data_IF_592265799391
#
_entry.id   IF_592265799391
#
_cell.length_a   1.000
_cell.length_b   1.000
_cell.length_c   1.000
_cell.angle_alpha   90.00
_cell.angle_beta   90.00
_cell.angle_gamma   90.00
#
_symmetry.space_group_name_H-M   'P 1'
#
loop_
_entity.id
_entity.type
_entity.pdbx_description
1 polymer ?
#
# COMPACT_ATOMS: atom_id res chain seq x y z
N UNK A 1 -28.67 63.01 -68.36
CA UNK A 1 -29.26 62.95 -67.37
C UNK A 1 -29.25 61.42 -66.54
N UNK A 2 -29.55 61.46 -65.20
CA UNK A 2 -29.38 60.65 -64.28
C UNK A 2 -29.51 58.81 -64.50
N UNK A 3 -28.36 58.24 -63.99
CA UNK A 3 -28.02 57.82 -62.56
C UNK A 3 -28.58 56.33 -62.08
N UNK A 4 -27.96 55.51 -62.28
CA UNK A 4 -27.63 54.14 -60.95
C UNK A 4 -28.13 53.64 -60.42
N UNK A 5 -27.36 52.28 -60.61
CA UNK A 5 -27.64 51.23 -59.30
C UNK A 5 -27.56 49.90 -59.89
N UNK A 6 -26.47 49.08 -59.78
CA UNK A 6 -26.18 48.13 -58.63
C UNK A 6 -26.91 46.67 -58.08
N UNK A 7 -26.44 45.71 -58.18
CA UNK A 7 -26.37 44.36 -56.62
C UNK A 7 -25.49 43.49 -57.18
N UNK A 8 -24.24 43.35 -55.97
CA UNK A 8 -23.41 42.26 -56.35
C UNK A 8 -23.67 40.98 -54.78
N UNK A 9 -23.55 39.64 -55.62
CA UNK A 9 -23.77 38.56 -54.72
C UNK A 9 -22.32 38.60 -54.19
N UNK A 10 -22.10 38.11 -52.87
CA UNK A 10 -20.83 37.92 -51.90
C UNK A 10 -21.02 35.90 -51.72
N UNK A 11 -19.96 35.67 -52.44
CA UNK A 11 -20.00 33.65 -51.76
C UNK A 11 -19.12 33.81 -50.83
N UNK A 12 -19.33 33.40 -49.64
CA UNK A 12 -18.56 33.73 -48.48
C UNK A 12 -18.06 32.04 -47.95
N UNK A 13 -16.96 31.24 -48.76
CA UNK A 13 -16.49 30.36 -48.01
C UNK A 13 -16.29 30.54 -46.66
N UNK A 14 -16.77 30.04 -45.71
CA UNK A 14 -15.90 29.82 -44.13
C UNK A 14 -15.02 28.91 -44.02
N UNK A 15 -13.47 29.41 -43.86
CA UNK A 15 -12.67 28.89 -43.39
C UNK A 15 -12.49 28.39 -41.55
N UNK A 16 -12.82 27.36 -41.45
CA UNK A 16 -12.94 26.78 -40.56
C UNK A 16 -11.07 26.49 -39.83
N UNK A 17 -11.01 27.71 -38.87
CA UNK A 17 -9.69 27.68 -37.65
C UNK A 17 -9.81 26.63 -37.21
N UNK A 18 -9.33 25.09 -37.86
CA UNK A 18 -8.77 24.44 -36.21
C UNK A 18 -7.57 25.20 -35.71
N UNK A 19 -7.32 25.80 -34.55
CA UNK A 19 -6.72 26.15 -33.47
C UNK A 19 -6.20 24.75 -33.15
N UNK A 20 -5.27 23.79 -34.08
CA UNK A 20 -4.13 22.90 -33.32
C UNK A 20 -3.73 23.71 -33.05
N UNK A 21 -3.64 23.49 -31.07
CA UNK A 21 -2.61 23.57 -30.26
C UNK A 21 -0.93 22.74 -30.89
N UNK A 22 -0.08 23.95 -31.23
CA UNK A 22 1.25 23.33 -31.03
C UNK A 22 1.88 23.34 -30.71
N UNK A 23 1.81 21.81 -29.88
CA UNK A 23 2.74 21.39 -28.72
C UNK A 23 4.00 21.72 -29.36
N UNK A 24 4.57 22.56 -28.39
CA UNK A 24 6.50 22.15 -27.89
C UNK A 24 6.78 20.92 -27.89
N UNK A 25 7.99 20.95 -28.68
CA UNK A 25 8.08 19.82 -28.90
C UNK A 25 9.04 19.12 -27.79
N UNK A 26 8.77 17.79 -27.07
CA UNK A 26 9.06 17.47 -26.15
C UNK A 26 10.45 17.36 -25.38
N UNK A 27 10.18 17.71 -24.25
CA UNK A 27 11.59 18.23 -23.03
C UNK A 27 12.83 17.08 -23.30
N UNK A 28 13.59 17.20 -24.03
CA UNK A 28 14.88 15.96 -24.00
C UNK A 28 15.22 15.98 -23.07
N UNK A 29 15.86 14.71 -22.41
CA UNK A 29 16.11 13.61 -21.09
C UNK A 29 17.14 14.77 -20.51
N UNK A 30 16.48 14.65 -19.06
CA UNK A 30 17.51 14.96 -18.16
C UNK A 30 18.54 13.87 -17.87
N UNK A 31 18.90 12.90 -18.76
CA UNK A 31 20.41 12.82 -18.95
C UNK A 31 21.62 13.56 -18.17
N UNK A 32 22.29 14.48 -18.80
CA UNK A 32 23.23 15.29 -18.57
C UNK A 32 23.30 15.99 -17.61
N UNK A 33 22.16 16.19 -16.81
CA UNK A 33 22.10 16.61 -15.45
C UNK A 33 21.99 16.15 -14.14
N UNK A 34 21.78 14.98 -14.61
CA UNK A 34 21.69 13.75 -13.57
C UNK A 34 22.53 13.88 -12.16
N UNK A 35 23.74 13.88 -12.36
CA UNK A 35 24.87 13.07 -11.53
C UNK A 35 25.61 14.70 -11.26
N UNK A 36 25.18 15.98 -11.39
CA UNK A 36 25.51 17.05 -11.66
C UNK A 36 25.84 17.13 -9.84
N UNK A 37 27.44 17.50 -9.28
CA UNK A 37 26.96 18.19 -7.71
C UNK A 37 26.58 19.79 -7.30
N UNK A 38 26.37 20.51 -8.56
CA UNK A 38 25.82 21.65 -8.19
C UNK A 38 25.14 22.06 -9.93
N UNK A 39 24.08 23.00 -9.38
CA UNK A 39 22.97 22.97 -10.67
C UNK A 39 23.18 24.63 -10.93
N UNK A 40 23.39 25.00 -12.72
CA UNK A 40 23.41 26.46 -12.57
C UNK A 40 22.08 26.76 -13.28
N UNK A 41 21.79 28.03 -13.01
CA UNK A 41 20.31 28.73 -13.32
C UNK A 41 19.35 27.80 -14.79
N UNK A 42 20.46 27.89 -15.99
CA UNK A 42 20.30 27.12 -17.19
C UNK A 42 19.96 25.41 -17.15
N UNK A 43 20.43 24.53 -15.82
CA UNK A 43 20.05 23.54 -15.36
C UNK A 43 19.19 23.60 -14.77
N UNK A 44 18.76 24.15 -14.00
CA UNK A 44 17.53 24.47 -12.69
C UNK A 44 16.59 24.86 -14.43
N UNK A 45 16.01 25.57 -15.17
CA UNK A 45 15.03 26.04 -15.50
C UNK A 45 14.99 24.74 -16.24
N UNK A 46 15.95 23.59 -17.24
CA UNK A 46 15.67 22.72 -17.98
C UNK A 46 14.70 21.73 -17.79
N UNK A 47 15.49 21.72 -15.87
CA UNK A 47 14.34 20.60 -15.19
C UNK A 47 12.97 21.06 -14.82
N UNK A 48 12.90 22.24 -14.57
CA UNK A 48 11.20 22.70 -14.51
C UNK A 48 10.69 22.28 -15.90
N UNK A 49 11.11 22.80 -16.61
CA UNK A 49 10.47 23.23 -18.33
C UNK A 49 10.16 21.80 -18.42
N UNK A 50 10.80 20.68 -18.16
CA UNK A 50 11.04 19.37 -18.32
C UNK A 50 9.40 18.71 -17.65
N UNK A 51 9.42 19.04 -16.01
CA UNK A 51 8.55 18.83 -15.51
C UNK A 51 7.31 19.02 -15.50
N UNK A 52 7.63 20.37 -15.74
CA UNK A 52 5.96 21.47 -15.86
C UNK A 52 5.54 20.32 -17.17
N UNK A 53 6.15 20.13 -18.58
CA UNK A 53 5.34 19.60 -19.30
C UNK A 53 4.91 18.10 -19.64
N UNK A 54 5.82 17.46 -18.40
CA UNK A 54 5.15 16.04 -18.75
C UNK A 54 4.24 15.58 -17.05
N UNK A 55 4.04 16.84 -16.26
CA UNK A 55 2.99 16.87 -15.78
C UNK A 55 1.61 17.56 -16.21
N UNK A 56 1.70 18.31 -17.37
CA UNK A 56 0.85 18.97 -18.16
C UNK A 56 0.29 17.62 -18.77
N UNK A 57 0.40 17.10 -19.75
CA UNK A 57 0.40 15.62 -20.00
C UNK A 57 0.03 14.96 -19.24
N UNK A 58 0.14 14.83 -18.21
CA UNK A 58 -0.13 13.67 -16.72
C UNK A 58 -1.91 14.58 -16.65
N UNK A 59 -1.89 15.18 -16.54
CA UNK A 59 -3.07 16.24 -16.00
C UNK A 59 -4.17 16.23 -17.04
N UNK A 60 -3.68 16.30 -18.19
CA UNK A 60 -5.10 16.67 -19.32
C UNK A 60 -4.74 16.01 -20.66
N UNK A 61 -3.51 15.12 -20.67
CA UNK A 61 -2.92 14.52 -22.06
C UNK A 61 -4.09 13.34 -22.42
N UNK A 62 -4.09 12.92 -23.35
CA UNK A 62 -4.79 11.22 -23.45
C UNK A 62 -4.36 9.89 -23.14
N UNK A 63 -4.97 8.75 -23.01
CA UNK A 63 -4.82 7.81 -21.97
C UNK A 63 -3.12 7.33 -22.19
N UNK A 64 -2.63 7.96 -23.75
CA UNK A 64 -1.56 7.25 -24.01
C UNK A 64 -0.34 8.18 -23.83
N UNK A 65 -0.69 9.65 -23.87
CA UNK A 65 0.25 10.54 -23.01
C UNK A 65 0.35 10.34 -21.32
N UNK A 66 -0.61 9.91 -21.26
CA UNK A 66 -0.29 10.11 -19.82
C UNK A 66 0.35 8.86 -19.42
N UNK A 67 0.55 7.64 -20.03
CA UNK A 67 1.24 6.37 -19.61
C UNK A 67 2.68 6.88 -19.82
N UNK A 68 3.19 8.13 -21.23
CA UNK A 68 4.17 8.28 -21.97
C UNK A 68 4.51 9.44 -20.58
N UNK A 69 4.03 9.80 -19.85
CA UNK A 69 3.94 11.19 -19.21
C UNK A 69 5.06 10.39 -17.48
N UNK A 70 4.22 9.61 -17.17
CA UNK A 70 4.41 8.83 -16.23
C UNK A 70 5.76 8.63 -16.62
N UNK A 71 5.92 7.21 -17.67
CA UNK A 71 7.17 7.03 -17.81
C UNK A 71 8.50 8.12 -17.93
N UNK A 72 8.22 8.99 -18.31
CA UNK A 72 9.33 10.13 -18.68
C UNK A 72 9.21 10.62 -17.04
N UNK A 73 8.14 11.16 -16.40
CA UNK A 73 8.70 11.78 -14.99
C UNK A 73 9.15 10.79 -14.40
N UNK A 74 9.57 9.48 -14.46
CA UNK A 74 9.74 8.38 -13.24
C UNK A 74 11.37 7.71 -14.27
N UNK A 75 11.86 8.67 -15.65
CA UNK A 75 12.54 7.60 -16.24
C UNK A 75 14.14 8.60 -15.31
N UNK A 76 14.32 9.83 -15.01
CA UNK A 76 15.46 10.21 -14.14
C UNK A 76 15.68 9.80 -13.12
N UNK A 77 14.78 9.65 -12.31
CA UNK A 77 14.88 9.05 -11.11
C UNK A 77 15.87 7.44 -11.01
N UNK A 78 14.77 6.42 -12.26
CA UNK A 78 15.49 5.33 -12.60
C UNK A 78 16.76 4.93 -13.39
N UNK A 79 17.07 5.94 -14.33
CA UNK A 79 18.23 5.65 -15.06
C UNK A 79 19.44 6.84 -14.04
N UNK A 80 19.45 6.66 -13.15
CA UNK A 80 20.42 7.17 -12.02
C UNK A 80 20.52 6.14 -11.06
N UNK A 81 19.65 5.69 -10.99
CA UNK A 81 19.75 4.31 -9.62
C UNK A 81 21.50 4.40 -8.87
N UNK A 82 20.42 4.95 -7.56
CA UNK A 82 22.30 4.92 -6.80
C UNK A 82 23.61 6.28 -7.45
N UNK A 83 23.31 6.87 -8.61
CA UNK A 83 24.19 8.12 -8.69
C UNK A 83 23.43 9.51 -9.23
N UNK A 84 22.58 9.55 -8.99
CA UNK A 84 21.35 11.09 -9.28
C UNK A 84 22.25 11.39 -7.96
N UNK A 85 22.79 13.16 -7.80
CA UNK A 85 23.31 13.65 -7.11
C UNK A 85 21.97 14.17 -6.08
N UNK A 86 22.36 14.43 -4.52
CA UNK A 86 21.24 14.91 -3.76
C UNK A 86 20.79 16.21 -4.22
N UNK A 87 21.45 17.14 -4.77
CA UNK A 87 21.17 18.43 -5.34
C UNK A 87 19.99 18.57 -6.20
N UNK A 88 20.08 17.19 -7.39
CA UNK A 88 19.16 17.32 -8.52
C UNK A 88 18.08 16.78 -7.99
N UNK A 89 18.16 15.60 -6.78
CA UNK A 89 16.69 15.15 -6.55
C UNK A 89 15.92 16.14 -5.52
N UNK A 90 16.63 17.26 -5.03
CA UNK A 90 15.92 17.81 -4.00
C UNK A 90 15.56 18.91 -5.53
N UNK A 91 15.68 19.37 -6.58
CA UNK A 91 15.46 20.51 -7.29
C UNK A 91 14.49 19.70 -8.16
N UNK A 92 14.53 18.65 -8.68
CA UNK A 92 13.41 17.97 -9.34
C UNK A 92 12.33 17.64 -8.63
N UNK A 93 12.40 17.22 -7.57
CA UNK A 93 10.95 17.07 -6.26
C UNK A 93 10.71 18.06 -5.96
N UNK A 94 11.07 19.57 -5.59
CA UNK A 94 10.74 20.73 -5.55
C UNK A 94 9.37 21.12 -6.70
N UNK A 95 10.54 21.44 -7.68
CA UNK A 95 8.80 21.05 -8.76
C UNK A 95 8.09 20.16 -8.91
N UNK A 96 8.45 19.06 -9.49
CA UNK A 96 7.51 17.63 -9.21
C UNK A 96 6.42 17.65 -8.64
N UNK A 97 6.52 17.80 -7.05
CA UNK A 97 5.76 17.29 -6.35
C UNK A 97 4.36 18.34 -6.14
N UNK A 98 4.48 19.81 -5.99
CA UNK A 98 3.10 20.54 -6.03
C UNK A 98 2.14 19.90 -7.31
N UNK A 99 3.00 19.25 -8.88
CA UNK A 99 2.13 19.21 -9.56
C UNK A 99 1.38 17.74 -9.85
N UNK A 100 2.36 16.91 -8.63
CA UNK A 100 1.56 15.41 -8.59
C UNK A 100 0.66 15.59 -7.75
N UNK A 101 0.72 16.85 -6.78
CA UNK A 101 -0.45 16.92 -5.75
C UNK A 101 -1.81 17.57 -6.00
N UNK A 102 -1.51 18.05 -7.40
CA UNK A 102 -2.69 18.67 -8.06
C UNK A 102 -3.47 17.47 -8.83
N UNK A 103 -2.31 16.88 -9.28
CA UNK A 103 -3.36 15.83 -10.02
C UNK A 103 -4.13 14.80 -9.67
N UNK A 104 -3.30 14.07 -8.10
CA UNK A 104 -3.92 13.60 -7.08
C UNK A 104 -4.95 13.73 -6.55
N UNK A 105 -5.05 15.43 -6.06
CA UNK A 105 -6.04 16.04 -5.74
C UNK A 105 -7.59 15.60 -6.67
N UNK A 106 -6.88 16.07 -7.83
CA UNK A 106 -8.37 16.07 -9.32
C UNK A 106 -9.12 14.80 -9.08
N UNK A 107 -10.41 14.84 -9.48
CA UNK A 107 -11.39 13.48 -9.62
C UNK A 107 -10.96 12.91 -10.40
N UNK A 108 -10.16 12.48 -11.60
CA UNK A 108 -10.06 12.06 -12.25
C UNK A 108 -8.87 10.72 -11.89
N UNK A 109 -9.52 9.03 -11.46
CA UNK A 109 -8.74 8.55 -10.71
C UNK A 109 -7.62 8.26 -11.55
N UNK A 110 -8.11 7.81 -13.07
CA UNK A 110 -7.12 7.50 -13.88
C UNK A 110 -5.97 8.30 -13.87
N UNK A 111 -6.05 9.36 -13.79
CA UNK A 111 -4.41 10.45 -13.47
C UNK A 111 -3.81 10.34 -12.21
N UNK A 112 -4.98 10.48 -10.85
CA UNK A 112 -4.41 10.63 -9.85
C UNK A 112 -3.40 9.03 -9.58
N UNK A 113 -3.73 8.08 -9.88
CA UNK A 113 -3.14 6.64 -9.79
C UNK A 113 -2.01 7.13 -10.29
N UNK A 114 -1.83 7.47 -11.75
CA UNK A 114 -0.58 7.37 -12.37
C UNK A 114 0.50 7.98 -11.77
N UNK A 115 0.12 9.46 -10.81
CA UNK A 115 0.58 10.07 -10.32
C UNK A 115 1.16 9.87 -9.24
N UNK A 116 0.30 9.13 -8.29
CA UNK A 116 0.74 8.18 -7.49
C UNK A 116 2.25 7.27 -7.95
N UNK A 117 2.05 6.53 -8.79
CA UNK A 117 2.90 5.86 -9.44
C UNK A 117 4.13 6.78 -9.60
N UNK A 118 4.01 7.56 -10.12
CA UNK A 118 5.46 8.80 -10.25
C UNK A 118 6.19 8.92 -8.85
N UNK A 119 4.93 9.20 -7.44
CA UNK A 119 5.65 9.52 -6.48
C UNK A 119 6.26 8.71 -5.65
N UNK A 120 6.10 7.21 -6.09
CA UNK A 120 6.20 6.57 -5.04
C UNK A 120 8.07 5.92 -5.43
N UNK A 121 8.61 6.60 -6.80
CA UNK A 121 9.61 6.51 -7.50
C UNK A 121 10.72 7.43 -6.91
N UNK A 122 10.13 8.42 -6.21
CA UNK A 122 10.83 9.87 -5.79
C UNK A 122 11.64 10.03 -3.98
N UNK A 123 10.76 8.93 -3.34
CA UNK A 123 11.41 8.51 -2.38
C UNK A 123 11.91 9.92 -1.69
N UNK A 124 11.36 11.17 -1.20
CA UNK A 124 11.86 12.22 -1.09
C UNK A 124 10.59 12.38 0.44
N UNK A 125 11.37 13.07 1.40
CA UNK A 125 10.13 13.45 2.29
C UNK A 125 9.37 14.08 2.07
N UNK A 126 9.46 15.17 1.23
CA UNK A 126 8.55 15.93 0.60
C UNK A 126 7.14 15.13 0.31
N UNK A 127 7.79 14.51 -0.57
CA UNK A 127 7.14 12.99 -1.40
C UNK A 127 5.84 12.05 -0.27
N UNK A 128 6.57 11.45 0.33
CA UNK A 128 6.70 11.01 1.81
C UNK A 128 4.93 11.78 2.16
N UNK A 129 4.99 13.03 2.73
CA UNK A 129 4.09 13.10 3.58
C UNK A 129 3.13 13.47 2.77
N UNK A 130 3.05 13.70 1.05
CA UNK A 130 1.75 13.86 0.28
C UNK A 130 1.26 12.34 0.27
N UNK A 131 2.07 11.52 0.44
CA UNK A 131 1.21 9.93 -0.02
C UNK A 131 0.54 9.63 1.63
N UNK A 132 1.14 9.86 2.55
CA UNK A 132 0.52 9.55 3.86
C UNK A 132 -0.67 10.57 3.56
N UNK A 133 -0.43 11.78 3.87
CA UNK A 133 -1.54 12.46 3.46
C UNK A 133 -2.57 11.71 2.98
N UNK A 134 -2.52 11.18 1.70
CA UNK A 134 -3.27 10.18 0.58
C UNK A 134 -3.61 9.49 1.17
N UNK A 135 -3.38 8.34 1.45
CA UNK A 135 -3.26 7.13 2.74
C UNK A 135 -4.29 7.34 4.04
N UNK A 136 -4.34 8.48 4.38
CA UNK A 136 -5.14 8.64 5.62
C UNK A 136 -6.93 8.42 5.36
N UNK A 137 -7.30 7.51 6.01
CA UNK A 137 -8.64 7.62 5.80
C UNK A 137 -9.70 8.65 6.10
N UNK A 138 -9.01 9.42 7.22
CA UNK A 138 -9.65 10.41 7.51
C UNK A 138 -9.55 11.94 6.54
N UNK A 139 -8.46 11.71 5.45
CA UNK A 139 -8.62 12.92 5.11
C UNK A 139 -8.48 12.95 3.06
N UNK A 140 -8.41 11.65 2.68
CA UNK A 140 -8.51 10.95 1.69
C UNK A 140 -9.97 10.23 1.66
N UNK A 141 -11.36 10.16 0.66
CA UNK A 141 -12.58 9.40 0.79
C UNK A 141 -12.20 8.37 -0.20
N UNK A 142 -10.93 8.64 -1.16
CA UNK A 142 -11.55 7.52 -2.35
C UNK A 142 -10.35 6.21 -2.04
N UNK A 143 -10.93 5.39 -1.71
CA UNK A 143 -10.36 3.65 -1.37
C UNK A 143 -9.38 3.58 -2.44
N UNK A 144 -9.29 3.96 -3.18
CA UNK A 144 -8.36 3.55 -4.85
C UNK A 144 -6.82 4.50 -4.59
N UNK A 145 -7.39 5.75 -4.14
CA UNK A 145 -6.67 6.56 -3.78
C UNK A 145 -5.45 6.54 -2.49
N UNK A 146 -6.44 6.12 -1.60
CA UNK A 146 -5.61 5.41 -0.57
C UNK A 146 -4.74 4.12 -0.82
N UNK A 147 -5.64 3.18 -1.22
CA UNK A 147 -4.33 1.78 -1.57
C UNK A 147 -3.37 1.90 -2.55
N UNK A 148 -3.28 3.16 -3.54
CA UNK A 148 -2.56 3.31 -4.60
C UNK A 148 -1.45 3.99 -3.73
N UNK A 149 -1.81 4.93 -2.61
CA UNK A 149 -0.86 5.64 -2.02
C UNK A 149 -0.09 5.15 -1.01
N UNK A 150 -0.58 4.28 -0.56
CA UNK A 150 -0.30 2.80 0.45
C UNK A 150 1.03 2.06 -0.53
N UNK A 151 0.80 1.65 -1.52
CA UNK A 151 1.48 0.94 -2.59
C UNK A 151 2.74 1.90 -2.84
N UNK A 152 2.43 3.35 -3.01
CA UNK A 152 3.57 3.96 -3.62
C UNK A 152 4.48 4.23 -2.31
N UNK A 153 3.72 4.46 -1.02
CA UNK A 153 4.74 4.51 0.35
C UNK A 153 5.56 3.34 0.51
N UNK A 154 4.94 1.86 0.01
CA UNK A 154 5.82 0.81 0.42
C UNK A 154 7.10 0.96 -0.52
N UNK A 155 6.89 1.22 -2.11
CA UNK A 155 7.49 1.21 -2.92
C UNK A 155 8.85 2.71 -2.57
N UNK A 156 8.02 3.19 -2.13
CA UNK A 156 9.47 4.38 -1.56
C UNK A 156 10.20 4.14 -0.53
N UNK A 157 9.50 3.42 0.52
CA UNK A 157 10.66 2.46 1.52
C UNK A 157 11.68 1.68 1.12
N UNK A 158 11.26 0.73 0.23
CA UNK A 158 11.94 -0.18 -0.05
C UNK A 158 13.21 0.28 -1.44
N UNK A 159 13.20 1.19 -1.66
CA UNK A 159 13.91 2.06 -2.88
C UNK A 159 15.29 2.35 -2.12
N UNK A 160 15.32 3.03 -0.58
CA UNK A 160 16.15 2.87 -0.57
C UNK A 160 16.67 4.10 0.33
N UNK A 161 16.00 5.36 -0.41
CA UNK A 161 16.32 6.68 -0.31
C UNK A 161 15.83 7.45 1.09
N UNK A 162 14.88 6.82 2.03
CA UNK A 162 14.79 7.38 2.72
C UNK A 162 15.35 7.00 4.12
N UNK A 163 15.61 8.26 5.22
CA UNK A 163 15.92 7.66 6.72
C UNK A 163 15.45 6.95 7.15
N UNK A 164 15.75 6.40 7.87
CA UNK A 164 15.14 5.31 9.50
C UNK A 164 14.35 5.83 9.96
N UNK A 165 14.47 7.67 10.42
CA UNK A 165 13.37 8.19 11.30
C UNK A 165 12.20 8.46 10.14
N UNK A 166 12.50 8.27 8.87
CA UNK A 166 11.50 8.94 8.08
C UNK A 166 10.25 7.74 8.12
N UNK A 167 11.05 6.72 7.63
CA UNK A 167 10.73 4.70 7.54
C UNK A 167 9.73 4.92 8.48
N UNK A 168 10.11 4.72 10.25
CA UNK A 168 9.28 4.15 11.28
C UNK A 168 8.25 5.73 11.22
N UNK A 169 8.25 6.69 10.81
CA UNK A 169 6.90 7.82 10.94
C UNK A 169 6.15 7.29 10.08
N UNK A 170 6.29 6.87 9.02
CA UNK A 170 5.75 6.35 7.71
C UNK A 170 4.61 5.22 8.33
N UNK A 171 5.85 4.06 8.72
CA UNK A 171 5.19 3.01 9.15
C UNK A 171 3.89 3.00 10.17
N UNK A 172 4.17 3.90 11.36
CA UNK A 172 3.84 4.42 12.31
C UNK A 172 2.15 4.95 11.29
N UNK A 173 2.02 5.69 10.71
CA UNK A 173 0.85 6.40 10.48
C UNK A 173 0.31 5.70 9.73
N UNK A 174 0.70 4.40 8.76
CA UNK A 174 0.13 3.59 8.32
C UNK A 174 -0.17 2.39 8.91
N UNK A 175 0.17 2.45 10.76
CA UNK A 175 -0.76 1.63 11.54
C UNK A 175 -1.49 2.08 12.04
N UNK A 176 -1.74 3.73 11.84
CA UNK A 176 -3.12 4.09 12.29
C UNK A 176 -4.05 3.90 11.72
N UNK A 177 -3.77 3.97 10.21
CA UNK A 177 -4.99 3.95 9.33
C UNK A 177 -5.52 2.95 9.27
N UNK A 178 -4.45 1.69 9.26
CA UNK A 178 -4.95 0.29 9.12
C UNK A 178 -5.66 0.26 10.34
N UNK A 179 -5.71 0.89 11.64
CA UNK A 179 -7.02 0.57 12.53
C UNK A 179 -7.80 1.19 12.19
N UNK A 180 -8.14 1.69 11.44
CA UNK A 180 -9.67 2.65 11.37
C UNK A 180 -10.00 2.41 9.56
N UNK A 181 -9.08 1.74 8.83
CA UNK A 181 -9.44 1.35 7.38
C UNK A 181 -10.72 0.44 7.44
N UNK A 182 -11.82 1.08 6.24
CA UNK A 182 -13.02 -0.22 6.07
C UNK A 182 -12.61 -1.17 4.55
N UNK A 183 -11.72 -0.42 3.94
CA UNK A 183 -11.28 -1.22 2.75
C UNK A 183 -10.25 -2.26 2.63
N UNK A 184 -11.01 -3.38 2.70
CA UNK A 184 -10.30 -4.53 2.92
C UNK A 184 -8.83 -4.24 2.06
N UNK A 185 -8.94 -3.93 0.96
CA UNK A 185 -7.77 -4.13 -0.40
C UNK A 185 -6.82 -3.07 0.04
N UNK A 186 -7.40 -1.75 0.75
CA UNK A 186 -6.19 -0.92 1.49
C UNK A 186 -5.72 -1.39 3.10
N UNK A 187 -6.72 -1.70 3.47
CA UNK A 187 -5.90 -2.63 4.60
C UNK A 187 -4.78 -4.16 4.48
N UNK A 188 -5.48 -4.77 3.58
CA UNK A 188 -4.10 -5.69 2.77
C UNK A 188 -2.85 -4.92 2.18
N UNK A 189 -2.60 -4.11 1.74
CA UNK A 189 -1.45 -2.73 1.63
C UNK A 189 -0.89 -2.53 2.65
N UNK A 190 -1.74 -1.97 3.79
CA UNK A 190 -1.11 -2.02 4.90
C UNK A 190 -0.53 -3.14 5.43
N UNK A 191 -1.00 -4.02 5.88
CA UNK A 191 -0.49 -4.86 6.34
C UNK A 191 0.93 -5.27 5.86
N UNK A 192 0.76 -5.39 4.30
CA UNK A 192 1.86 -6.21 3.58
C UNK A 192 3.11 -5.12 3.80
N UNK A 193 2.02 -3.47 4.04
CA UNK A 193 3.91 -2.67 4.16
C UNK A 193 4.60 -2.64 4.94
N UNK A 194 3.36 -3.16 6.40
CA UNK A 194 4.17 -2.90 8.29
C UNK A 194 5.11 -4.06 7.96
N UNK A 195 4.29 -5.41 7.50
CA UNK A 195 5.25 -6.91 7.23
C UNK A 195 6.69 -6.47 6.63
N UNK A 196 6.80 -6.00 5.78
CA UNK A 196 8.07 -5.62 4.79
C UNK A 196 8.70 -4.36 5.73
N UNK A 197 8.36 -3.97 6.65
CA UNK A 197 9.34 -2.90 7.62
C UNK A 197 9.88 -3.97 9.14
N UNK A 198 8.81 -5.25 9.13
CA UNK A 198 9.58 -6.29 10.28
C UNK A 198 10.62 -6.93 9.44
N UNK A 199 10.59 -6.90 8.20
CA UNK A 199 11.96 -7.72 7.94
C UNK A 199 12.70 -6.82 6.85
N UNK A 200 12.86 -5.65 7.01
CA UNK A 200 13.49 -4.71 6.74
C UNK A 200 15.52 -5.41 6.22
N UNK A 201 15.78 -5.03 4.88
CA UNK A 201 17.00 -5.49 4.86
C UNK A 201 17.82 -4.14 4.79
N UNK A 202 17.80 -3.27 5.97
CA UNK A 202 19.17 -2.18 6.16
C UNK A 202 19.44 -2.94 7.21
N UNK A 203 21.22 -2.58 7.34
CA UNK A 203 21.49 -3.02 8.22
C UNK A 203 21.83 -2.45 9.45
N UNK A 204 22.19 -3.05 10.54
CA UNK A 204 22.23 -2.51 12.18
C UNK A 204 22.55 -1.22 12.25
N UNK A 205 23.99 -0.80 11.65
CA UNK A 205 24.53 0.73 11.68
C UNK A 205 23.40 1.37 11.24
N UNK A 206 22.64 1.23 9.90
CA UNK A 206 21.36 2.09 9.82
C UNK A 206 20.41 2.63 10.37
N UNK A 207 20.30 1.96 11.27
CA UNK A 207 19.06 1.41 12.29
C UNK A 207 17.89 0.38 12.17
N UNK A 208 18.53 -0.42 11.27
CA UNK A 208 17.47 -1.71 10.53
C UNK A 208 17.33 -2.67 11.59
N UNK A 209 17.72 -2.62 12.92
CA UNK A 209 16.81 -3.33 14.06
C UNK A 209 16.00 -2.96 15.07
N UNK A 210 16.18 -1.29 14.70
CA UNK A 210 14.98 -0.81 15.26
C UNK A 210 13.84 -0.46 13.96
N UNK A 211 13.84 -0.76 13.13
CA UNK A 211 12.69 -0.87 12.01
C UNK A 211 12.10 -1.94 12.03
N UNK A 212 13.10 -3.35 12.22
CA UNK A 212 12.24 -4.40 11.69
C UNK A 212 11.51 -4.91 13.49
N UNK A 213 12.25 -4.27 14.43
CA UNK A 213 11.47 -4.19 16.12
C UNK A 213 10.08 -3.95 15.43
N UNK A 214 10.23 -2.07 15.13
CA UNK A 214 8.88 -1.62 15.30
C UNK A 214 7.76 -2.33 14.59
N UNK A 215 8.53 -2.71 13.07
CA UNK A 215 7.65 -3.41 12.16
C UNK A 215 6.75 -4.81 12.93
N UNK A 216 7.78 -5.29 13.85
CA UNK A 216 7.03 -6.59 14.13
C UNK A 216 5.67 -6.38 15.05
N UNK A 217 6.06 -5.37 16.42
CA UNK A 217 5.70 -5.08 16.98
C UNK A 217 4.14 -4.43 16.45
N UNK A 218 3.70 -3.50 15.22
CA UNK A 218 2.63 -2.69 14.58
C UNK A 218 2.31 -3.53 14.13
N UNK A 219 2.64 -5.00 13.55
CA UNK A 219 2.50 -5.72 12.59
C UNK A 219 1.14 -6.42 12.90
N UNK A 220 1.80 -6.87 14.64
CA UNK A 220 0.86 -7.85 15.58
C UNK A 220 -0.31 -6.73 16.25
N UNK A 221 -0.06 -5.60 16.14
CA UNK A 221 -1.21 -4.69 16.83
C UNK A 221 -2.18 -4.15 15.51
N UNK A 222 -2.00 -4.25 14.37
CA UNK A 222 -3.09 -4.03 13.48
C UNK A 222 -3.81 -5.25 13.11
N UNK A 223 -3.10 -6.81 13.24
CA UNK A 223 -3.55 -8.34 13.30
C UNK A 223 -4.83 -7.99 14.59
N UNK A 224 -4.08 -7.79 15.76
CA UNK A 224 -5.07 -7.65 16.60
C UNK A 224 -5.93 -6.73 16.73
N UNK A 225 -6.37 -5.36 16.67
CA UNK A 225 -6.85 -4.86 16.04
C UNK A 225 -8.10 -5.00 14.68
N UNK A 226 -7.42 -5.88 13.57
CA UNK A 226 -8.49 -5.87 12.91
C UNK A 226 -9.13 -7.04 13.31
N UNK A 227 -9.23 -8.36 14.19
CA UNK A 227 -9.42 -9.37 14.85
C UNK A 227 -10.62 -8.25 15.84
N UNK A 228 -10.00 -7.85 16.48
CA UNK A 228 -10.80 -6.86 17.44
C UNK A 228 -11.75 -6.26 17.00
N UNK A 229 -12.35 -5.66 15.48
CA UNK A 229 -12.94 -5.43 14.65
C UNK A 229 -13.92 -6.27 14.43
N UNK A 230 -13.37 -7.40 13.52
CA UNK A 230 -14.43 -8.85 13.29
C UNK A 230 -15.04 -9.46 14.41
N UNK A 231 -14.67 -9.28 15.62
CA UNK A 231 -15.43 -9.76 16.81
C UNK A 231 -16.02 -9.03 17.45
N UNK A 232 -16.15 -7.84 17.05
CA UNK A 232 -17.26 -7.10 17.61
C UNK A 232 -18.66 -6.59 16.91
N UNK A 233 -19.21 -7.71 15.90
CA UNK A 233 -20.43 -7.64 15.02
C UNK A 233 -20.35 -6.17 14.58
N UNK A 234 -18.97 -5.32 14.41
CA UNK A 234 -19.24 -4.33 13.43
C UNK A 234 -19.71 -3.69 11.63
N UNK A 235 -20.30 -5.09 11.15
CA UNK A 235 -20.65 -4.71 10.04
C UNK A 235 -19.18 -5.08 8.99
N UNK A 236 -18.55 -4.92 9.26
CA UNK A 236 -17.09 -5.41 8.60
C UNK A 236 -16.77 -6.76 8.27
N UNK A 237 -17.57 -7.49 7.68
CA UNK A 237 -16.98 -9.07 7.62
C UNK A 237 -15.69 -9.16 6.41
N UNK A 238 -16.08 -8.24 5.57
CA UNK A 238 -15.47 -8.20 4.61
C UNK A 238 -13.48 -8.02 4.98
N UNK A 239 -13.84 -7.21 6.07
CA UNK A 239 -11.83 -7.40 6.50
C UNK A 239 -11.45 -8.67 6.78
N UNK A 240 -11.90 -9.52 6.13
CA UNK A 240 -11.59 -11.01 6.36
C UNK A 240 -10.72 -11.71 5.08
N UNK A 241 -10.67 -10.94 3.86
CA UNK A 241 -9.80 -10.71 2.87
C UNK A 241 -8.89 -10.17 3.52
N UNK A 242 -8.55 -9.54 4.48
CA UNK A 242 -7.29 -9.06 4.76
C UNK A 242 -6.24 -9.62 5.60
N UNK A 243 -6.83 -10.44 6.44
CA UNK A 243 -6.58 -11.36 7.32
C UNK A 243 -6.03 -12.56 7.05
N UNK A 244 -6.32 -13.40 6.00
CA UNK A 244 -5.50 -14.31 5.64
C UNK A 244 -4.34 -13.79 4.88
N UNK A 245 -3.75 -12.93 3.96
CA UNK A 245 -2.45 -12.99 3.62
C UNK A 245 -1.89 -12.24 5.06
N UNK A 246 -1.73 -11.83 6.05
CA UNK A 246 -1.61 -11.15 7.20
C UNK A 246 -1.01 -12.33 8.09
N UNK A 247 -1.84 -13.80 8.67
CA UNK A 247 -2.03 -14.51 9.09
C UNK A 247 -0.70 -15.60 8.14
N UNK A 248 -0.47 -15.57 6.75
CA UNK A 248 0.52 -15.93 6.05
C UNK A 248 1.72 -15.59 5.83
N UNK A 249 1.84 -13.97 6.16
CA UNK A 249 3.07 -13.59 6.16
C UNK A 249 3.77 -14.16 7.74
N UNK A 250 2.65 -13.87 9.19
CA UNK A 250 3.95 -14.54 10.35
C UNK A 250 3.94 -15.82 10.19
N UNK A 251 3.07 -16.75 9.53
CA UNK A 251 3.93 -18.01 9.05
C UNK A 251 4.95 -17.89 8.05
N UNK A 252 4.96 -17.12 7.49
CA UNK A 252 6.27 -17.29 7.04
C UNK A 252 7.41 -16.30 7.32
N UNK A 253 7.46 -15.40 8.14
CA UNK A 253 8.62 -15.20 9.28
C UNK A 253 8.86 -15.84 10.24
N UNK A 254 7.69 -16.75 10.57
CA UNK A 254 8.36 -18.11 11.89
C UNK A 254 9.15 -19.30 11.06
N UNK A 255 8.87 -19.19 9.86
CA UNK A 255 9.64 -20.38 9.28
C UNK A 255 11.07 -19.84 9.20
N UNK A 256 10.81 -18.69 8.70
CA UNK A 256 12.42 -17.89 8.05
C UNK A 256 13.31 -18.52 8.92
N UNK A 257 14.49 -18.99 8.25
CA UNK A 257 15.55 -19.18 9.34
C UNK A 257 16.20 -18.63 9.44
N UNK A 258 16.34 -16.74 8.84
CA UNK A 258 16.98 -15.35 9.22
C UNK A 258 15.87 -15.05 10.42
N UNK A 259 15.04 -15.71 11.06
CA UNK A 259 14.17 -14.63 11.70
C UNK A 259 14.15 -15.59 13.43
N UNK A 260 15.50 -16.72 13.64
CA UNK A 260 15.26 -17.84 14.18
C UNK A 260 15.11 -17.37 15.80
N UNK A 261 15.91 -15.95 16.23
CA UNK A 261 15.85 -15.19 16.88
C UNK A 261 14.73 -14.33 17.97
N UNK A 262 13.61 -14.52 16.45
CA UNK A 262 12.30 -13.50 16.90
C UNK A 262 11.36 -14.33 16.91
N UNK A 263 11.67 -15.86 16.57
CA UNK A 263 10.37 -17.10 16.56
C UNK A 263 9.61 -17.06 17.83
N UNK A 264 9.79 -16.95 18.72
CA UNK A 264 9.31 -16.90 20.28
C UNK A 264 8.57 -15.76 21.08
N UNK A 265 8.96 -14.50 20.36
CA UNK A 265 8.28 -13.56 19.83
C UNK A 265 7.09 -13.41 19.09
N UNK A 266 7.15 -13.63 17.96
CA UNK A 266 6.72 -13.96 16.81
C UNK A 266 5.20 -15.23 17.63
N UNK A 267 5.93 -15.71 17.86
CA UNK A 267 5.07 -17.21 18.37
C UNK A 267 4.31 -16.43 19.41
N UNK A 268 4.57 -16.24 20.43
CA UNK A 268 3.78 -15.98 21.76
C UNK A 268 2.27 -14.78 21.45
N UNK A 269 2.67 -14.09 20.79
CA UNK A 269 2.36 -12.73 19.93
C UNK A 269 1.24 -13.41 19.39
N UNK A 270 1.25 -14.05 18.72
CA UNK A 270 0.24 -14.14 17.33
C UNK A 270 -0.26 -15.59 17.68
N UNK A 271 0.01 -16.57 18.17
CA UNK A 271 -0.88 -17.78 18.78
C UNK A 271 -2.17 -17.32 19.59
N UNK A 272 -2.59 -16.37 20.52
CA UNK A 272 -3.68 -15.63 21.21
C UNK A 272 -4.64 -15.35 19.72
N UNK A 273 -3.95 -14.48 18.99
CA UNK A 273 -4.86 -13.95 17.92
C UNK A 273 -5.23 -14.86 16.85
N UNK A 274 -4.25 -16.21 16.43
CA UNK A 274 -5.00 -17.14 15.88
C UNK A 274 -5.80 -17.93 16.31
N UNK A 275 -5.96 -18.10 17.58
CA UNK A 275 -6.99 -18.76 18.36
C UNK A 275 -8.15 -18.15 18.15
N UNK A 276 -8.22 -16.69 18.10
CA UNK A 276 -9.43 -15.86 17.89
C UNK A 276 -9.99 -15.81 16.66
N UNK A 277 -9.61 -16.24 15.16
CA UNK A 277 -9.98 -17.10 14.38
C UNK A 277 -11.59 -17.14 14.44
N UNK A 278 -11.26 -18.44 15.22
CA UNK A 278 -12.68 -19.02 15.59
C UNK A 278 -13.65 -18.01 15.99
N UNK A 279 -13.50 -17.14 16.98
CA UNK A 279 -14.34 -16.11 16.85
C UNK A 279 -15.45 -15.56 16.15
N UNK A 280 -14.35 -15.11 15.37
CA UNK A 280 -14.92 -14.25 14.50
C UNK A 280 -16.12 -15.28 13.23
N UNK A 281 -15.35 -16.30 12.65
CA UNK A 281 -16.05 -17.31 12.28
C UNK A 281 -17.51 -17.79 13.21
N UNK A 282 -17.42 -18.34 14.19
CA UNK A 282 -18.74 -18.33 15.32
C UNK A 282 -19.72 -17.26 15.27
N UNK A 283 -19.22 -16.24 15.71
CA UNK A 283 -20.53 -15.07 16.15
C UNK A 283 -21.21 -13.93 14.31
N UNK A 284 -20.26 -14.28 13.16
CA UNK A 284 -20.81 -14.38 11.88
C UNK A 284 -21.36 -15.51 10.79
N UNK A 285 -21.34 -16.85 11.85
CA UNK A 285 -21.35 -17.74 11.06
C UNK A 285 -22.51 -17.97 9.53
N UNK A 286 -23.58 -17.85 10.01
CA UNK A 286 -24.59 -17.47 9.24
C UNK A 286 -24.52 -16.47 8.09
N UNK A 287 -24.05 -14.98 8.22
CA UNK A 287 -23.27 -14.49 7.46
C UNK A 287 -22.65 -14.97 6.77
N UNK A 288 -21.45 -15.62 6.67
CA UNK A 288 -20.02 -16.26 6.03
C UNK A 288 -20.80 -17.40 5.28
N UNK A 289 -21.67 -17.78 5.79
CA UNK A 289 -22.28 -18.75 5.51
C UNK A 289 -23.08 -18.35 3.77
N UNK A 290 -23.67 -17.73 4.30
CA UNK A 290 -24.47 -16.54 3.18
C UNK A 290 -23.91 -16.55 1.56
N UNK A 291 -22.47 -16.38 1.82
CA UNK A 291 -21.88 -15.72 0.86
C UNK A 291 -21.01 -16.90 0.38
N UNK A 292 -20.89 -17.36 -0.56
CA UNK A 292 -19.91 -18.22 -1.02
C UNK A 292 -18.53 -18.11 -1.41
N UNK A 293 -18.27 -16.97 -1.69
CA UNK A 293 -16.63 -16.87 -1.33
C UNK A 293 -15.95 -16.29 0.11
N UNK A 294 -16.95 -15.80 0.57
CA UNK A 294 -16.59 -15.13 2.16
C UNK A 294 -16.65 -16.77 3.07
N UNK A 295 -17.44 -17.95 2.34
CA UNK A 295 -17.22 -18.96 3.53
C UNK A 295 -15.84 -20.19 2.67
N UNK A 296 -15.83 -19.89 1.39
CA UNK A 296 -14.30 -20.20 0.58
C UNK A 296 -13.42 -19.72 1.44
N UNK A 297 -13.08 -18.29 1.58
CA UNK A 297 -12.04 -17.48 2.70
C UNK A 297 -11.72 -17.87 3.45
N UNK A 298 -13.41 -18.22 4.36
CA UNK A 298 -13.17 -18.08 5.78
C UNK A 298 -12.66 -19.28 6.46
N UNK A 299 -13.09 -20.55 5.17
CA UNK A 299 -12.89 -21.96 6.02
C UNK A 299 -11.23 -21.73 5.28
N UNK A 300 -10.22 -21.32 4.23
CA UNK A 300 -9.13 -21.56 4.52
C UNK A 300 -8.23 -20.75 5.39
N UNK A 301 -8.82 -19.26 5.94
CA UNK A 301 -8.29 -18.56 6.93
C UNK A 301 -8.35 -19.27 8.03
N UNK A 302 -9.35 -20.25 8.57
CA UNK A 302 -9.48 -21.05 9.88
C UNK A 302 -8.36 -22.32 9.90
N UNK A 303 -8.43 -22.95 8.82
CA UNK A 303 -7.33 -23.63 8.11
C UNK A 303 -5.96 -23.20 8.50
N UNK A 304 -5.36 -22.03 8.22
CA UNK A 304 -4.52 -21.48 7.89
C UNK A 304 -3.72 -20.89 9.10
N UNK A 305 -4.78 -20.77 9.97
CA UNK A 305 -5.00 -20.23 11.76
C UNK A 305 -4.72 -21.90 12.49
N UNK A 306 -5.12 -22.12 12.09
CA UNK A 306 -4.80 -24.00 12.43
C UNK A 306 -3.54 -24.58 12.82
N UNK A 307 -3.17 -24.96 11.34
CA UNK A 307 -1.93 -25.29 10.99
C UNK A 307 -0.84 -24.69 11.88
N UNK A 308 -0.67 -23.07 11.58
CA UNK A 308 -0.18 -22.32 12.15
C UNK A 308 0.17 -22.66 13.46
N UNK A 309 -1.00 -22.57 14.53
CA UNK A 309 -0.88 -23.10 15.56
C UNK A 309 -0.09 -24.29 15.87
N UNK A 310 -0.74 -25.20 15.62
CA UNK A 310 -0.27 -26.69 15.30
C UNK A 310 1.77 -26.51 15.48
N UNK A 311 1.50 -25.40 14.57
CA UNK A 311 3.51 -25.67 13.91
C UNK A 311 4.03 -24.51 15.27
N UNK A 312 3.30 -23.37 15.72
CA UNK A 312 3.43 -23.12 16.90
C UNK A 312 3.63 -23.61 18.11
N UNK A 313 2.99 -24.32 18.84
CA UNK A 313 2.53 -24.98 19.53
C UNK A 313 3.67 -26.01 19.80
N UNK A 314 4.02 -26.84 18.40
CA UNK A 314 4.55 -27.75 18.18
C UNK A 314 6.18 -27.70 18.71
N UNK A 315 6.48 -26.30 18.88
CA UNK A 315 7.74 -25.73 19.13
C UNK A 315 7.92 -25.25 20.29
N UNK A 316 7.03 -24.23 20.59
CA UNK A 316 6.93 -23.34 21.96
C UNK A 316 6.59 -23.77 22.68
N UNK A 317 5.56 -24.45 22.51
CA UNK A 317 4.45 -25.09 23.50
C UNK A 317 4.44 -26.30 24.19
N UNK A 318 3.51 -27.34 24.61
CA UNK A 318 3.83 -28.37 24.94
C UNK A 318 4.14 -29.50 23.85
N UNK A 319 3.87 -29.30 22.74
CA UNK A 319 3.81 -30.41 21.75
C UNK A 319 2.52 -30.37 21.46
N UNK A 320 1.81 -30.96 22.55
CA UNK A 320 0.07 -31.71 22.79
C UNK A 320 -0.78 -30.40 21.80
N UNK A 321 -1.08 -31.34 20.88
CA UNK A 321 -2.35 -30.50 19.76
C UNK A 321 -3.41 -30.62 19.71
N UNK A 322 -4.44 -30.11 19.47
CA UNK A 322 -5.86 -30.45 19.46
C UNK A 322 -5.66 -31.63 18.33
N UNK A 323 -6.37 -32.75 17.65
CA UNK A 323 -6.55 -33.43 16.37
C UNK A 323 -7.70 -32.68 15.80
N UNK A 324 -7.96 -31.35 15.96
CA UNK A 324 -8.69 -30.52 14.91
C UNK A 324 -8.64 -30.36 13.37
N UNK A 325 -9.73 -30.58 12.94
CA UNK A 325 -9.75 -30.61 11.43
C UNK A 325 -10.82 -29.55 11.22
N UNK A 326 -10.73 -28.52 11.45
CA UNK A 326 -11.91 -27.26 11.20
C UNK A 326 -12.46 -26.95 9.74
N UNK A 327 -11.56 -27.25 8.47
CA UNK A 327 -11.87 -27.00 7.65
C UNK A 327 -13.24 -28.09 6.90
N UNK A 328 -12.47 -29.32 7.41
CA UNK A 328 -13.45 -30.38 7.14
C UNK A 328 -15.08 -29.94 7.65
N UNK A 329 -14.91 -29.80 9.28
CA UNK A 329 -15.91 -29.34 9.70
C UNK A 329 -16.92 -28.16 9.32
N UNK A 330 -16.13 -27.26 8.57
CA UNK A 330 -16.32 -26.08 8.51
C UNK A 330 -17.27 -26.55 6.96
N UNK A 331 -17.09 -27.13 5.88
CA UNK A 331 -17.23 -27.35 4.62
C UNK A 331 -18.49 -28.43 5.06
N UNK A 332 -18.74 -29.13 6.15
CA UNK A 332 -19.65 -30.20 6.41
C UNK A 332 -20.94 -29.47 7.64
N UNK A 333 -20.93 -28.52 7.38
CA UNK A 333 -21.39 -27.51 8.05
C UNK A 333 -21.89 -27.50 9.72
N UNK A 334 -20.80 -27.98 10.00
CA UNK A 334 -20.72 -28.53 11.47
C UNK A 334 -20.29 -27.48 12.81
N UNK A 335 -20.99 -26.60 12.75
CA UNK A 335 -20.95 -25.55 13.79
C UNK A 335 -20.34 -25.74 15.20
N UNK A 336 -21.01 -26.67 16.05
CA UNK A 336 -20.67 -27.70 17.15
C UNK A 336 -19.37 -28.50 17.19
N UNK A 337 -18.78 -28.85 16.35
CA UNK A 337 -17.48 -29.38 15.98
C UNK A 337 -16.33 -27.66 15.95
N UNK A 338 -17.00 -26.81 15.26
CA UNK A 338 -16.20 -25.67 15.54
C UNK A 338 -15.38 -24.81 16.93
N UNK A 339 -17.46 -25.24 17.37
CA UNK A 339 -17.28 -24.74 18.58
C UNK A 339 -16.74 -25.62 19.75
N UNK A 340 -16.12 -26.95 19.71
CA UNK A 340 -15.64 -28.03 20.41
C UNK A 340 -13.56 -27.94 20.02
N UNK A 341 -13.32 -27.36 18.44
CA UNK A 341 -12.21 -27.27 18.42
C UNK A 341 -11.70 -25.97 18.81
N UNK A 342 -12.87 -24.63 18.61
CA UNK A 342 -12.35 -23.70 19.20
C UNK A 342 -11.70 -23.75 21.14
N UNK A 343 -13.23 -24.34 21.67
CA UNK A 343 -12.47 -24.41 23.06
C UNK A 343 -11.28 -25.50 23.57
N UNK A 344 -11.28 -26.34 22.86
CA UNK A 344 -9.62 -27.31 22.60
C UNK A 344 -8.64 -26.25 22.84
N UNK A 345 -8.24 -25.38 21.91
CA UNK A 345 -7.51 -24.51 21.40
C UNK A 345 -7.35 -23.59 22.27
N UNK A 346 -8.50 -23.31 22.92
CA UNK A 346 -8.55 -22.30 24.16
C UNK A 346 -8.03 -22.79 25.40
N UNK A 347 -8.35 -24.20 25.44
CA UNK A 347 -7.53 -24.41 26.63
C UNK A 347 -6.09 -24.69 26.71
N UNK A 348 -5.53 -25.00 25.62
CA UNK A 348 -3.41 -24.75 25.28
C UNK A 348 -3.65 -23.96 25.26
N UNK A 349 -4.24 -22.17 24.71
CA UNK A 349 -3.37 -20.90 24.66
C UNK A 349 -3.94 -20.55 26.14
N UNK A 350 -4.72 -20.52 26.68
CA UNK A 350 -5.19 -20.09 28.47
C UNK A 350 -3.43 -21.29 29.41
N UNK A 351 -2.81 -22.04 28.85
CA UNK A 351 -1.54 -22.34 29.26
C UNK A 351 -0.35 -21.89 29.16
N UNK A 352 0.40 -21.44 29.80
CA UNK A 352 1.94 -21.47 29.36
C UNK A 352 2.67 -22.37 28.22
N UNK A 353 3.46 -21.27 27.30
CA UNK A 353 3.96 -20.69 27.70
C UNK A 353 2.62 -19.10 27.14
N UNK A 354 2.04 -19.53 26.76
CA UNK A 354 1.16 -17.97 25.94
C UNK A 354 0.34 -17.32 26.93
N UNK A 355 0.45 -18.05 28.24
CA UNK A 355 -0.82 -17.44 29.71
C UNK A 355 0.50 -16.83 30.55
N UNK A 356 0.68 -15.51 30.42
CA UNK A 356 1.33 -14.80 30.86
C UNK A 356 2.29 -13.67 30.33
N UNK A 357 1.37 -13.28 29.21
CA UNK A 357 2.63 -12.33 28.30
C UNK A 357 1.51 -11.18 27.85
#
# INVERSE_FOLDING_TARGET
MLKRITSILVMSAALSVTVGSSLAAPPSSLNSVATETSLDDGQQKRISEYVTYWITKLESGTPEETKRARNKLVEPVRSMLGNSSSIFRSTYARDLVPGLKKVIEGDDLYRSVNALQVAGFLGSDQVIRMLIDTADPDLESSPEKRLWATIAIREAILSGNLSPRRISSSIRSLARFAATESDWRVLTRGMETISSAAQSGLSTDQGGDEIRSLGRELQLSTLRTTIDRLTDNSGEIELIYALRPGILEFRQQYLNPQMVEFRREIALGTAPQLGRVYLILLNHYDRIRDDEKLAETSGLMLRLSEETLKLINSDVGTGDTPAANSLSAWNNDQRSTIEGNQAAWNAVLSAPPYSGN
#
